data_IF_158419648515
#
_entry.id   IF_158419648515
#
_cell.length_a   1.000
_cell.length_b   1.000
_cell.length_c   1.000
_cell.angle_alpha   90.00
_cell.angle_beta   90.00
_cell.angle_gamma   90.00
#
_symmetry.space_group_name_H-M   'P 1'
#
loop_
_entity.id
_entity.type
_entity.pdbx_description
1 polymer ?
#
# COMPACT_ATOMS: atom_id res chain seq x y z
N UNK A 1 15.07 -12.09 13.86
CA UNK A 1 14.30 -11.35 14.93
C UNK A 1 14.42 -9.89 13.97
N UNK A 2 13.01 -9.53 14.51
CA UNK A 2 12.68 -8.09 13.84
C UNK A 2 13.55 -7.31 14.84
N UNK A 3 13.66 -6.25 13.72
CA UNK A 3 14.61 -5.09 14.65
C UNK A 3 13.94 -4.12 15.26
N UNK A 4 14.39 -3.77 16.81
CA UNK A 4 13.10 -2.70 17.12
C UNK A 4 13.43 -1.51 17.10
N UNK A 5 12.64 -0.30 17.81
CA UNK A 5 13.08 1.18 17.58
C UNK A 5 14.15 1.20 18.22
N UNK A 6 14.01 0.66 19.52
CA UNK A 6 15.15 1.04 20.77
C UNK A 6 16.33 0.51 19.96
N UNK A 7 16.34 -0.43 19.39
CA UNK A 7 17.75 -1.12 18.96
C UNK A 7 18.06 -0.39 17.89
N UNK A 8 17.59 0.30 16.82
CA UNK A 8 17.87 0.95 16.27
C UNK A 8 18.39 2.51 16.76
N UNK A 9 17.66 2.85 17.38
CA UNK A 9 18.05 4.53 17.67
C UNK A 9 19.27 4.25 18.69
N UNK A 10 19.68 3.23 19.64
CA UNK A 10 20.87 2.68 20.27
C UNK A 10 21.87 2.43 19.62
N UNK A 11 21.74 1.80 18.60
CA UNK A 11 22.62 1.77 17.55
C UNK A 11 23.19 2.97 16.93
N UNK A 12 22.40 3.34 16.29
CA UNK A 12 22.99 5.25 15.89
C UNK A 12 23.58 5.92 17.24
N UNK A 13 22.74 5.46 18.10
CA UNK A 13 23.26 7.07 19.12
C UNK A 13 24.83 6.41 20.09
N UNK A 14 24.99 5.15 19.54
CA UNK A 14 26.40 4.28 20.15
C UNK A 14 27.27 5.12 18.98
N UNK A 15 27.02 4.94 17.85
CA UNK A 15 27.75 5.78 16.59
C UNK A 15 28.05 7.23 17.10
N UNK A 16 27.13 8.17 17.80
CA UNK A 16 27.51 8.93 18.29
C UNK A 16 28.24 9.27 19.65
N UNK A 17 28.46 8.28 19.77
CA UNK A 17 29.22 8.26 21.64
C UNK A 17 28.25 8.89 22.86
N UNK A 18 27.15 8.30 22.37
CA UNK A 18 25.60 9.10 23.14
C UNK A 18 25.43 7.55 24.03
N UNK A 19 24.67 8.01 25.46
CA UNK A 19 24.51 7.03 26.00
C UNK A 19 23.23 6.08 25.24
N UNK A 20 23.24 5.30 25.53
CA UNK A 20 22.08 4.38 25.20
C UNK A 20 20.99 4.50 26.14
N UNK A 21 19.88 4.20 25.25
CA UNK A 21 18.42 4.42 25.81
C UNK A 21 18.05 3.27 26.51
N UNK A 22 16.86 2.85 27.55
CA UNK A 22 16.57 2.17 27.98
C UNK A 22 14.83 2.00 27.77
N UNK A 23 14.28 0.76 27.50
CA UNK A 23 12.64 1.06 27.31
C UNK A 23 12.13 1.85 27.99
N UNK A 24 12.47 2.41 29.47
CA UNK A 24 12.69 3.51 30.41
C UNK A 24 12.60 4.82 30.10
N UNK A 25 13.51 4.95 29.58
CA UNK A 25 13.90 6.11 28.90
C UNK A 25 14.02 6.52 27.83
N UNK A 26 13.23 5.77 27.00
CA UNK A 26 13.04 5.83 25.24
C UNK A 26 11.69 6.82 25.06
N UNK A 27 10.61 7.13 26.07
CA UNK A 27 9.69 8.16 26.14
C UNK A 27 9.74 9.50 26.82
N UNK A 28 10.88 9.46 27.11
CA UNK A 28 11.36 10.76 27.58
C UNK A 28 12.48 11.07 27.28
N UNK A 29 12.98 10.52 25.85
CA UNK A 29 14.44 10.95 25.49
C UNK A 29 14.31 12.18 24.82
N UNK A 30 15.46 13.30 25.06
CA UNK A 30 15.62 14.96 24.99
C UNK A 30 17.09 14.66 24.07
N UNK A 31 16.81 16.37 23.90
CA UNK A 31 18.27 16.94 22.91
C UNK A 31 18.18 15.50 21.74
N UNK A 32 19.56 15.15 21.79
CA UNK A 32 20.53 14.43 20.48
C UNK A 32 19.68 13.32 20.80
N UNK A 33 19.31 12.44 21.89
CA UNK A 33 18.75 11.05 21.45
C UNK A 33 17.17 11.79 20.15
N UNK A 34 16.41 12.46 21.17
CA UNK A 34 15.31 12.72 20.31
C UNK A 34 15.34 13.09 19.41
N UNK A 35 16.44 13.56 18.64
CA UNK A 35 16.88 13.62 17.09
C UNK A 35 16.94 12.77 16.85
N UNK A 36 17.70 11.73 17.06
CA UNK A 36 17.93 10.41 16.65
C UNK A 36 16.71 9.54 16.10
N UNK A 37 15.88 9.49 17.17
CA UNK A 37 14.64 8.59 17.52
C UNK A 37 13.47 9.20 16.30
N UNK A 38 13.68 10.56 16.11
CA UNK A 38 12.73 11.54 14.83
C UNK A 38 13.49 11.22 13.55
N UNK A 39 15.22 11.24 13.67
CA UNK A 39 15.58 10.52 12.48
C UNK A 39 15.27 9.38 11.80
N UNK A 40 15.15 8.43 12.51
CA UNK A 40 15.07 6.85 12.64
C UNK A 40 13.12 6.85 11.68
N UNK A 41 12.58 7.86 12.68
CA UNK A 41 11.67 7.37 12.09
C UNK A 41 11.05 8.56 10.29
N UNK A 42 12.09 9.43 10.17
CA UNK A 42 11.86 10.13 9.41
C UNK A 42 12.50 9.02 8.12
N UNK A 43 13.62 8.48 8.44
CA UNK A 43 14.18 7.35 7.55
C UNK A 43 13.02 6.22 7.07
N UNK A 44 12.93 5.71 8.31
CA UNK A 44 11.64 4.63 7.51
C UNK A 44 10.50 5.02 6.84
N UNK A 45 9.73 6.68 6.56
CA UNK A 45 8.88 6.88 5.80
C UNK A 45 9.38 7.38 4.87
N UNK A 46 10.51 7.51 4.47
CA UNK A 46 11.13 8.03 3.24
C UNK A 46 11.54 6.85 2.34
N UNK A 47 11.90 5.66 2.93
CA UNK A 47 11.94 4.16 2.40
C UNK A 47 10.69 3.85 1.51
N UNK A 48 9.27 4.01 2.32
CA UNK A 48 8.26 3.50 2.55
C UNK A 48 7.59 4.44 1.32
N UNK A 49 7.54 6.12 1.29
CA UNK A 49 7.40 6.39 0.49
C UNK A 49 8.17 6.67 -0.99
N UNK A 50 9.39 5.66 -1.16
CA UNK A 50 9.81 6.07 -2.41
C UNK A 50 9.23 5.21 -3.37
N UNK A 51 8.85 3.87 -2.77
CA UNK A 51 8.38 3.41 -3.60
C UNK A 51 6.47 2.85 -2.99
N UNK A 52 5.79 3.24 -3.47
CA UNK A 52 4.13 2.58 -2.78
C UNK A 52 4.15 1.37 -3.38
N UNK A 53 4.91 0.64 -3.95
CA UNK A 53 4.20 -1.06 -3.99
C UNK A 53 5.85 -2.26 -3.61
N UNK A 54 5.92 -1.24 -2.40
CA UNK A 54 6.93 -2.58 -1.64
C UNK A 54 6.15 -3.54 -1.26
N UNK A 55 6.37 -5.28 -1.88
CA UNK A 55 5.88 -6.60 -1.49
C UNK A 55 5.30 -7.14 -0.07
N UNK A 56 6.29 -5.82 0.84
CA UNK A 56 6.05 -6.14 2.48
C UNK A 56 5.06 -5.41 3.00
N UNK A 57 4.43 -4.15 2.34
CA UNK A 57 3.54 -3.29 2.55
C UNK A 57 2.18 -4.21 1.54
N UNK A 58 2.19 -4.88 1.26
CA UNK A 58 0.84 -5.94 0.67
C UNK A 58 0.31 -6.07 1.75
N UNK A 59 -1.05 -5.52 2.01
CA UNK A 59 -1.99 -6.41 3.09
C UNK A 59 -2.54 -7.50 2.71
N UNK A 60 -2.75 -8.47 3.57
CA UNK A 60 -2.98 -9.71 3.62
C UNK A 60 -4.48 -9.75 4.66
N UNK A 61 -5.74 -8.67 4.17
CA UNK A 61 -6.93 -8.58 5.32
C UNK A 61 -7.28 -9.66 5.73
N UNK A 62 -7.27 -10.57 4.82
CA UNK A 62 -8.66 -11.56 5.18
C UNK A 62 -8.30 -12.56 5.55
N UNK A 63 -6.89 -13.31 5.66
CA UNK A 63 -6.25 -14.12 5.60
C UNK A 63 -6.68 -15.19 4.44
N UNK A 64 -7.65 -15.21 3.62
CA UNK A 64 -7.40 -15.67 2.46
C UNK A 64 -6.89 -14.85 1.24
N UNK A 65 -5.50 -14.95 1.36
CA UNK A 65 -4.73 -14.74 0.05
C UNK A 65 -4.87 -15.64 -1.36
N UNK A 66 -6.09 -15.00 -1.97
CA UNK A 66 -5.56 -16.23 -3.38
C UNK A 66 -4.84 -15.28 -4.22
N UNK A 67 -3.42 -15.30 -4.33
CA UNK A 67 -2.79 -14.96 -5.06
C UNK A 67 -2.87 -14.28 -6.75
N UNK A 68 -4.18 -15.10 -7.09
CA UNK A 68 -4.48 -14.97 -8.56
C UNK A 68 -5.43 -13.82 -8.40
N UNK A 69 -6.13 -13.24 -7.59
CA UNK A 69 -7.31 -12.10 -7.34
C UNK A 69 -6.81 -10.96 -6.55
N UNK A 70 -6.16 -11.00 -5.82
CA UNK A 70 -5.81 -9.86 -4.96
C UNK A 70 -5.53 -10.34 -3.81
N UNK A 71 -5.07 -9.75 -2.94
CA UNK A 71 -4.27 -9.36 -1.35
C UNK A 71 -5.53 -8.23 -0.21
N UNK A 72 -6.28 -8.07 -1.20
CA UNK A 72 -7.82 -7.42 -0.36
C UNK A 72 -9.08 -7.72 -1.46
N UNK A 73 -9.93 -7.66 -0.65
CA UNK A 73 -11.70 -7.71 -0.96
C UNK A 73 -12.48 -7.13 -0.55
N UNK A 74 -13.33 -6.95 -1.16
CA UNK A 74 -15.09 -6.06 -0.75
C UNK A 74 -16.09 -6.72 -1.05
N UNK A 75 -16.81 -7.17 -0.16
CA UNK A 75 -18.79 -8.10 -0.82
C UNK A 75 -19.24 -6.86 -0.73
N UNK A 76 -19.65 -7.04 -1.90
CA UNK A 76 -20.85 -6.24 -2.56
C UNK A 76 -22.01 -5.90 -1.92
N UNK A 77 -22.85 -5.53 -1.90
CA UNK A 77 -24.43 -5.34 -1.24
C UNK A 77 -25.28 -4.84 -2.58
N UNK A 78 -26.58 -5.74 -2.97
CA UNK A 78 -27.41 -5.35 -3.60
C UNK A 78 -27.88 -4.27 -4.16
N UNK A 79 -28.05 -3.66 -4.94
CA UNK A 79 -28.66 -2.45 -5.77
C UNK A 79 -27.95 -1.17 -4.78
N UNK A 80 -26.35 -1.34 -4.47
CA UNK A 80 -25.52 -0.67 -3.90
C UNK A 80 -24.09 -0.17 -4.83
N UNK A 81 -23.63 0.91 -5.45
CA UNK A 81 -23.14 1.27 -6.00
C UNK A 81 -21.76 1.54 -5.88
N UNK A 82 -21.52 2.42 -4.91
CA UNK A 82 -20.42 3.09 -4.55
C UNK A 82 -19.89 2.12 -2.95
N UNK A 83 -19.17 1.68 -3.06
CA UNK A 83 -18.46 0.55 -2.01
C UNK A 83 -16.98 1.73 -1.49
N UNK A 84 -16.41 1.42 0.60
CA UNK A 84 -15.67 1.91 0.89
C UNK A 84 -14.17 0.77 0.49
N UNK A 85 -13.09 1.14 0.18
CA UNK A 85 -11.93 0.16 -0.24
C UNK A 85 -11.93 -0.61 1.36
N UNK A 86 -11.93 -0.03 2.44
CA UNK A 86 -11.24 -0.71 3.78
C UNK A 86 -13.29 -0.71 4.19
N UNK A 87 -14.03 -1.57 4.19
CA UNK A 87 -15.20 -1.54 5.10
C UNK A 87 -14.69 -1.58 6.81
N UNK A 88 -14.84 -0.28 6.87
CA UNK A 88 -14.80 -0.22 8.30
C UNK A 88 -14.65 -1.51 9.66
N UNK A 89 -13.33 -1.61 9.31
CA UNK A 89 -12.38 -1.76 10.84
C UNK A 89 -12.62 -0.66 11.20
N UNK A 90 -12.58 -0.13 12.87
CA UNK A 90 -12.85 1.08 13.86
C UNK A 90 -11.40 1.25 14.03
N UNK A 91 -10.80 1.15 12.95
CA UNK A 91 -8.75 1.06 12.72
C UNK A 91 -9.04 1.99 11.53
N UNK A 92 -9.23 3.66 12.28
CA UNK A 92 -8.68 4.59 11.25
C UNK A 92 -7.51 4.61 10.76
N UNK A 93 -6.16 3.82 11.40
CA UNK A 93 -5.20 3.97 11.01
C UNK A 93 -4.54 3.61 10.27
N UNK A 94 -5.32 2.76 9.57
CA UNK A 94 -4.25 1.63 8.40
C UNK A 94 -5.03 2.16 6.90
N UNK A 95 -4.79 3.75 6.34
CA UNK A 95 -4.66 3.57 5.14
C UNK A 95 -4.23 3.10 4.07
N UNK A 96 -4.46 2.92 2.59
CA UNK A 96 -3.85 1.98 2.21
C UNK A 96 -3.00 3.09 1.25
N UNK A 97 -1.92 2.65 0.92
CA UNK A 97 -0.39 3.75 0.56
C UNK A 97 -0.87 3.64 -0.50
N UNK A 98 -0.88 2.65 -1.98
CA UNK A 98 -1.95 2.28 -3.25
C UNK A 98 -2.62 1.19 -3.28
N UNK A 99 -3.19 1.35 -4.51
CA UNK A 99 -4.36 0.43 -5.24
C UNK A 99 -3.68 0.21 -6.30
N UNK A 100 -3.86 -0.93 -6.70
CA UNK A 100 -3.76 -1.40 -8.31
C UNK A 100 -4.75 -0.73 -9.05
N UNK A 101 -5.77 -0.10 -9.79
CA UNK A 101 -6.99 0.07 -10.06
C UNK A 101 -6.94 -0.74 -11.67
N UNK A 102 -6.03 -1.24 -12.08
CA UNK A 102 -6.18 -2.13 -13.23
C UNK A 102 -6.16 -3.56 -13.20
N UNK A 103 -5.97 -3.98 -12.08
CA UNK A 103 -6.37 -5.38 -11.40
C UNK A 103 -7.47 -5.41 -10.20
N UNK A 104 -8.71 -4.64 -11.12
CA UNK A 104 -9.37 -5.45 -9.97
C UNK A 104 -10.73 -6.53 -10.68
N UNK A 105 -10.54 -7.76 -9.94
CA UNK A 105 -11.38 -8.65 -10.18
C UNK A 105 -12.23 -9.31 -9.44
N UNK A 106 -13.45 -9.85 -10.00
CA UNK A 106 -14.67 -10.13 -9.27
C UNK A 106 -14.96 -11.98 -9.37
N UNK A 107 -15.42 -12.28 -8.17
CA UNK A 107 -16.18 -13.57 -7.84
C UNK A 107 -17.63 -13.40 -7.66
N UNK A 108 -18.71 -14.21 -7.95
CA UNK A 108 -19.36 -14.77 -6.92
C UNK A 108 -19.60 -15.38 -5.05
N UNK A 109 -20.16 -14.70 -4.58
CA UNK A 109 -20.02 -15.45 -3.60
C UNK A 109 -21.21 -16.85 -3.18
N UNK A 110 -20.00 -17.68 -2.87
CA UNK A 110 -21.08 -19.17 -3.40
C UNK A 110 -21.94 -19.20 -1.42
N UNK A 111 -23.82 -19.52 -1.88
CA UNK A 111 -24.32 -19.49 -0.68
C UNK A 111 -24.28 -20.91 -0.80
N UNK A 112 -24.28 -21.24 0.47
CA UNK A 112 -23.74 -22.39 0.60
C UNK A 112 -25.41 -23.56 0.90
N UNK A 113 -25.05 -24.45 -0.32
CA UNK A 113 -26.23 -25.06 -1.18
C UNK A 113 -27.41 -24.70 -2.57
N UNK A 114 -26.60 -23.74 -2.69
CA UNK A 114 -26.70 -23.47 -4.26
C UNK A 114 -26.04 -23.70 -5.43
N UNK A 115 -26.33 -24.02 -6.26
CA UNK A 115 -25.54 -24.64 -7.43
C UNK A 115 -25.69 -23.94 -8.61
N UNK A 116 -25.23 -21.95 -8.16
CA UNK A 116 -25.30 -20.72 -8.92
C UNK A 116 -23.58 -20.97 -9.31
N UNK A 117 -23.77 -20.89 -10.74
CA UNK A 117 -22.95 -20.97 -11.70
C UNK A 117 -21.90 -19.73 -11.13
N UNK A 118 -20.32 -20.29 -10.98
CA UNK A 118 -19.15 -19.28 -10.67
C UNK A 118 -18.83 -18.52 -11.30
N UNK A 119 -19.33 -17.17 -10.92
CA UNK A 119 -18.75 -16.40 -12.37
C UNK A 119 -17.84 -15.49 -11.90
N UNK A 120 -16.85 -15.51 -12.32
CA UNK A 120 -15.36 -14.67 -12.18
C UNK A 120 -14.83 -13.88 -13.20
N UNK A 121 -14.92 -13.05 -13.35
CA UNK A 121 -14.21 -11.58 -13.95
C UNK A 121 -13.23 -10.69 -13.98
N UNK A 122 -12.66 -10.28 -14.75
CA UNK A 122 -11.90 -9.11 -14.61
C UNK A 122 -12.67 -7.60 -14.70
N UNK A 123 -12.65 -7.19 -14.19
CA UNK A 123 -13.30 -5.85 -13.82
C UNK A 123 -12.81 -4.58 -14.36
N UNK A 124 -13.11 -4.02 -15.33
CA UNK A 124 -12.10 -2.76 -16.65
C UNK A 124 -12.33 -1.29 -15.85
N UNK A 125 -11.02 -1.18 -15.55
CA UNK A 125 -11.07 0.31 -14.47
C UNK A 125 -11.89 1.84 -15.58
N UNK A 126 -12.70 2.40 -15.19
CA UNK A 126 -13.22 3.47 -15.81
C UNK A 126 -12.62 4.40 -15.29
N UNK A 127 -11.97 5.92 -16.12
CA UNK A 127 -11.89 6.88 -15.21
C UNK A 127 -12.95 7.62 -14.58
N UNK A 128 -13.03 8.48 -13.67
CA UNK A 128 -14.22 9.05 -13.77
C UNK A 128 -14.91 10.14 -14.64
N UNK A 129 -13.89 10.70 -15.58
CA UNK A 129 -14.53 11.61 -16.87
C UNK A 129 -15.22 10.16 -17.96
N UNK A 130 -14.87 9.39 -18.27
CA UNK A 130 -15.39 8.29 -18.94
C UNK A 130 -16.48 7.66 -18.39
N UNK A 131 -16.87 7.35 -17.11
CA UNK A 131 -18.10 7.17 -16.44
C UNK A 131 -19.13 8.43 -16.22
N UNK A 132 -18.90 9.86 -16.35
CA UNK A 132 -19.76 10.55 -16.24
C UNK A 132 -20.61 10.66 -17.41
N UNK A 133 -19.40 10.49 -18.70
CA UNK A 133 -19.87 10.46 -20.27
C UNK A 133 -20.64 9.42 -20.36
N UNK A 134 -20.47 8.14 -19.66
CA UNK A 134 -21.01 6.55 -20.23
C UNK A 134 -22.36 6.90 -19.43
N UNK A 135 -22.46 7.33 -18.13
CA UNK A 135 -23.61 7.62 -17.22
C UNK A 135 -24.40 8.74 -18.10
N UNK A 136 -24.31 9.96 -18.31
CA UNK A 136 -24.91 10.75 -19.21
C UNK A 136 -25.67 10.46 -20.53
N UNK A 137 -25.26 9.36 -21.23
CA UNK A 137 -25.52 8.62 -22.34
C UNK A 137 -26.79 7.74 -21.85
N UNK A 138 -26.00 6.72 -20.83
CA UNK A 138 -26.81 5.42 -20.47
C UNK A 138 -27.94 5.39 -19.62
N UNK A 139 -27.68 6.11 -18.85
CA UNK A 139 -28.65 6.70 -17.41
C UNK A 139 -29.15 8.15 -17.39
N UNK A 140 -30.47 7.84 -17.14
CA UNK A 140 -31.42 9.27 -16.84
C UNK A 140 -31.11 9.59 -15.43
N UNK A 141 -30.42 10.19 -14.80
CA UNK A 141 -29.93 10.53 -13.34
C UNK A 141 -31.41 11.24 -12.52
N UNK A 142 -32.59 11.51 -13.11
CA UNK A 142 -33.44 11.62 -12.36
C UNK A 142 -34.24 10.38 -12.18
N UNK A 143 -34.17 9.63 -12.83
CA UNK A 143 -35.34 8.52 -13.05
C UNK A 143 -34.87 6.99 -12.36
N UNK A 144 -35.18 6.08 -10.95
CA UNK A 144 -34.82 5.23 -10.73
C UNK A 144 -34.82 3.93 -11.43
N UNK A 145 -35.47 3.95 -12.23
CA UNK A 145 -35.85 2.85 -13.02
C UNK A 145 -34.82 2.51 -14.56
N UNK A 146 -34.33 3.68 -14.57
CA UNK A 146 -33.22 3.92 -16.03
C UNK A 146 -31.83 3.05 -15.07
N UNK A 147 -31.55 3.16 -13.54
CA UNK A 147 -30.28 2.43 -13.32
C UNK A 147 -30.35 0.90 -13.90
N UNK A 148 -29.17 0.82 -14.42
CA UNK A 148 -28.47 -0.47 -14.78
C UNK A 148 -28.17 -1.37 -13.71
N UNK A 149 -29.06 -2.22 -13.40
CA UNK A 149 -28.72 -3.55 -12.68
C UNK A 149 -28.16 -5.03 -13.13
N UNK A 150 -26.87 -5.34 -12.82
CA UNK A 150 -26.64 -6.99 -13.17
C UNK A 150 -25.38 -7.56 -12.79
N UNK A 151 -24.64 -8.19 -13.60
CA UNK A 151 -23.36 -8.13 -13.18
C UNK A 151 -22.12 -7.35 -13.16
N UNK A 152 -21.39 -6.95 -12.19
CA UNK A 152 -20.34 -5.35 -12.54
C UNK A 152 -19.28 -5.92 -13.32
N UNK A 153 -18.86 -4.63 -14.68
CA UNK A 153 -18.45 -5.22 -15.93
C UNK A 153 -17.26 -3.86 -15.24
N UNK A 154 -17.28 -3.14 -14.86
CA UNK A 154 -16.50 -1.98 -14.94
C UNK A 154 -15.90 -1.67 -13.35
N UNK A 155 -15.24 -1.10 -13.06
CA UNK A 155 -14.42 -0.40 -11.55
C UNK A 155 -14.43 1.05 -12.34
N UNK A 156 -15.11 2.27 -11.28
CA UNK A 156 -14.99 3.71 -11.08
C UNK A 156 -14.01 3.89 -9.91
N UNK A 157 -12.98 4.90 -9.98
CA UNK A 157 -12.26 5.17 -8.75
C UNK A 157 -13.07 6.49 -7.87
N UNK A 158 -13.53 6.63 -7.00
CA UNK A 158 -14.00 7.76 -6.62
C UNK A 158 -12.77 8.91 -6.42
N UNK A 159 -13.17 10.39 -6.77
CA UNK A 159 -12.45 11.35 -6.56
C UNK A 159 -11.82 11.60 -5.02
N UNK A 160 -12.03 11.08 -3.84
CA UNK A 160 -11.42 10.95 -2.59
C UNK A 160 -10.70 9.78 -2.62
N UNK A 161 -10.27 8.91 -3.53
CA UNK A 161 -9.82 7.41 -3.50
C UNK A 161 -10.36 6.68 -2.76
N UNK A 162 -11.20 6.74 -2.08
CA UNK A 162 -11.14 6.02 -0.52
C UNK A 162 -12.24 5.03 -0.95
N UNK A 163 -13.11 5.31 -2.24
CA UNK A 163 -13.65 4.50 -2.51
C UNK A 163 -14.17 3.86 -3.90
N UNK A 164 -14.37 3.07 -4.61
CA UNK A 164 -14.74 2.39 -5.60
C UNK A 164 -16.23 2.74 -5.69
N UNK A 165 -16.54 2.79 -7.41
CA UNK A 165 -17.81 2.65 -7.97
C UNK A 165 -17.84 1.02 -8.64
N UNK A 166 -19.43 0.40 -8.54
CA UNK A 166 -18.96 -0.47 -9.86
C UNK A 166 -20.26 -0.27 -11.08
N UNK A 167 -20.21 -0.57 -12.21
CA UNK A 167 -21.03 -0.28 -13.12
C UNK A 167 -21.34 -1.89 -14.12
N UNK A 168 -22.37 -2.44 -14.24
CA UNK A 168 -23.53 -2.01 -13.12
C UNK A 168 -23.56 -2.17 -11.79
N UNK A 169 -24.81 -1.73 -11.39
CA UNK A 169 -25.05 -2.01 -10.36
C UNK A 169 -25.34 -3.26 -9.92
N UNK A 170 -24.24 -4.05 -9.01
CA UNK A 170 -24.96 -5.21 -8.43
C UNK A 170 -25.98 -5.62 -8.27
N UNK A 171 -26.58 -6.93 -9.23
CA UNK A 171 -27.89 -7.51 -8.65
C UNK A 171 -27.81 -7.91 -7.79
N UNK A 172 -26.32 -8.79 -7.02
CA UNK A 172 -26.35 -10.12 -5.36
C UNK A 172 -25.46 -9.51 -5.24
N UNK A 173 -24.73 -10.22 -4.03
CA UNK A 173 -23.46 -9.61 -3.67
C UNK A 173 -22.16 -10.61 -4.52
N UNK A 174 -21.46 -9.96 -4.90
CA UNK A 174 -20.09 -10.40 -5.16
C UNK A 174 -18.94 -10.06 -4.36
N UNK A 175 -17.67 -10.67 -4.43
CA UNK A 175 -16.56 -10.55 -3.68
C UNK A 175 -15.97 -9.77 -4.90
N UNK A 176 -15.44 -8.69 -4.82
CA UNK A 176 -14.14 -7.63 -5.36
C UNK A 176 -13.34 -7.58 -5.08
N UNK A 177 -11.85 -8.22 -5.58
CA UNK A 177 -10.43 -8.23 -5.14
C UNK A 177 -9.89 -7.36 -5.75
N UNK A 178 -8.90 -6.70 -4.94
CA UNK A 178 -7.49 -6.08 -6.02
C UNK A 178 -6.66 -6.36 -5.01
N UNK A 179 -5.51 -5.34 -5.86
CA UNK A 179 -4.19 -5.24 -4.84
C UNK A 179 -4.03 -4.20 -4.38
N UNK A 180 -3.62 -4.32 -3.12
CA UNK A 180 -3.51 -3.19 -2.06
C UNK A 180 -2.21 -3.18 -0.90
N UNK A 181 -1.64 -2.16 -1.02
CA UNK A 181 -0.50 -1.69 -0.02
C UNK A 181 -0.89 -0.98 1.18
N UNK A 182 -1.07 -1.52 1.85
CA UNK A 182 -0.89 -0.49 3.36
C UNK A 182 0.01 0.78 3.47
N UNK A 183 -0.24 1.67 4.29
CA UNK A 183 0.49 2.44 4.98
C UNK A 183 0.83 2.45 6.18
N UNK A 184 2.16 1.70 6.85
CA UNK A 184 2.13 1.41 8.15
C UNK A 184 2.42 3.01 8.99
N UNK A 185 1.58 2.96 9.98
CA UNK A 185 1.61 3.70 11.46
C UNK A 185 3.22 4.24 11.50
N UNK A 186 3.35 5.09 12.48
CA UNK A 186 5.00 5.75 12.83
C UNK A 186 5.12 4.77 13.82
N UNK A 187 6.42 5.04 14.14
CA UNK A 187 7.13 3.80 15.24
C UNK A 187 6.98 4.73 16.52
N UNK A 188 6.51 4.69 17.31
CA UNK A 188 5.94 5.17 18.50
C UNK A 188 6.61 4.74 19.63
N UNK A 189 6.57 3.16 20.63
CA UNK A 189 7.15 2.69 20.93
C UNK A 189 8.33 1.66 21.06
N UNK A 190 8.96 1.85 21.99
CA UNK A 190 10.44 1.44 21.88
C UNK A 190 10.58 -0.22 21.93
N UNK A 191 9.38 -0.77 21.75
CA UNK A 191 9.04 -2.30 21.25
C UNK A 191 8.62 -2.75 19.50
N UNK A 192 8.40 -1.21 18.93
CA UNK A 192 7.95 -1.02 17.50
C UNK A 192 8.81 -1.55 16.82
N UNK A 193 8.36 -2.43 15.69
CA UNK A 193 9.40 -3.01 14.80
C UNK A 193 8.95 -2.59 13.20
N UNK A 194 10.03 -2.32 12.56
CA UNK A 194 10.28 -2.16 11.01
C UNK A 194 9.27 -3.06 10.64
N UNK A 195 8.77 -2.96 9.01
CA UNK A 195 7.98 -3.91 8.28
C UNK A 195 8.64 -4.55 7.10
N UNK A 196 10.08 -3.70 7.11
CA UNK A 196 10.71 -4.52 6.02
C UNK A 196 11.59 -5.36 6.71
N UNK A 197 12.21 -6.35 5.70
CA UNK A 197 12.85 -7.49 5.97
C UNK A 197 14.05 -6.48 6.35
N UNK A 198 14.59 -7.47 7.79
CA UNK A 198 16.12 -7.09 8.79
C UNK A 198 17.14 -6.71 8.13
N UNK A 199 17.45 -7.78 6.60
CA UNK A 199 18.32 -7.24 6.14
C UNK A 199 18.63 -6.21 5.32
N UNK A 200 17.51 -5.27 5.65
CA UNK A 200 17.78 -3.59 4.66
C UNK A 200 17.52 -2.56 6.03
N UNK A 201 17.78 -3.34 7.33
CA UNK A 201 17.92 -2.41 8.42
C UNK A 201 19.05 -1.18 7.70
N UNK A 202 20.59 -1.88 7.44
CA UNK A 202 21.13 -0.98 6.95
C UNK A 202 21.02 0.39 5.72
N UNK A 203 20.23 0.22 5.27
CA UNK A 203 19.20 1.44 4.35
C UNK A 203 18.73 2.24 5.28
N UNK A 204 18.23 2.12 6.11
CA UNK A 204 17.34 2.82 6.87
C UNK A 204 18.80 3.31 7.64
N UNK A 205 19.22 2.76 8.59
CA UNK A 205 20.25 3.15 8.91
C UNK A 205 21.23 4.70 8.53
N UNK A 206 21.55 4.18 7.38
CA UNK A 206 22.03 5.10 5.91
C UNK A 206 21.33 6.12 6.02
N UNK A 207 20.17 6.44 5.75
CA UNK A 207 19.08 7.31 5.68
C UNK A 207 18.78 8.27 7.30
N UNK A 208 19.08 7.31 7.96
CA UNK A 208 19.06 7.95 9.37
C UNK A 208 20.17 8.74 10.02
N UNK A 209 21.28 8.45 9.12
CA UNK A 209 22.63 8.79 9.62
C UNK A 209 22.74 10.02 8.41
N UNK A 210 22.32 10.63 7.48
CA UNK A 210 22.13 11.68 6.69
C UNK A 210 21.23 12.68 7.34
N UNK A 211 20.01 12.67 7.85
CA UNK A 211 19.36 13.40 9.30
C UNK A 211 20.28 13.83 10.28
N UNK A 212 21.19 12.84 10.47
CA UNK A 212 22.13 13.33 12.08
C UNK A 212 22.51 14.27 11.67
N UNK A 213 23.96 13.72 10.54
CA UNK A 213 24.64 14.70 10.23
C UNK A 213 24.42 15.92 9.59
N UNK A 214 23.24 16.26 9.25
CA UNK A 214 22.69 17.40 8.93
C UNK A 214 22.64 17.96 10.26
N UNK A 215 22.19 17.71 11.08
CA UNK A 215 21.82 18.28 12.26
C UNK A 215 23.23 18.71 13.05
N UNK A 216 23.92 17.84 13.03
CA UNK A 216 25.47 18.02 13.65
C UNK A 216 26.53 18.94 12.64
N UNK A 217 25.77 19.70 11.70
CA UNK A 217 26.37 20.40 10.56
C UNK A 217 27.48 20.06 10.02
N UNK A 218 27.71 18.39 9.83
CA UNK A 218 28.43 17.95 8.99
C UNK A 218 28.50 17.30 7.40
N UNK A 219 28.38 18.26 6.58
CA UNK A 219 27.95 17.92 4.94
C UNK A 219 28.82 16.61 4.39
N UNK A 220 29.88 16.77 4.93
CA UNK A 220 30.58 15.58 4.15
C UNK A 220 30.38 14.64 4.41
N UNK A 221 30.31 14.35 5.83
CA UNK A 221 29.77 12.75 6.55
C UNK A 221 27.60 12.54 5.84
N UNK A 222 27.20 13.46 5.94
CA UNK A 222 26.03 13.33 5.12
C UNK A 222 26.24 13.11 3.97
N UNK A 223 26.57 13.86 3.06
CA UNK A 223 26.81 13.07 2.13
C UNK A 223 27.32 11.70 1.26
N UNK A 224 28.07 10.91 2.16
CA UNK A 224 28.75 9.97 2.39
C UNK A 224 27.53 9.36 2.52
N UNK A 225 26.87 9.24 3.56
CA UNK A 225 25.53 8.76 4.35
C UNK A 225 24.52 8.34 3.25
N UNK A 226 24.18 9.72 2.58
CA UNK A 226 23.31 9.55 1.48
C UNK A 226 23.39 9.02 0.04
N UNK A 227 24.73 8.61 0.13
CA UNK A 227 25.63 7.70 -0.87
C UNK A 227 25.01 6.31 -0.91
N UNK A 228 25.44 5.83 0.29
CA UNK A 228 25.33 4.52 0.73
C UNK A 228 23.61 4.39 0.87
N UNK A 229 23.02 5.29 1.35
CA UNK A 229 21.17 4.89 1.46
C UNK A 229 20.87 4.72 -0.25
N UNK A 230 21.29 5.60 -1.01
CA UNK A 230 21.03 5.51 -2.20
C UNK A 230 21.47 4.24 -3.06
N UNK A 231 22.71 3.95 -2.75
CA UNK A 231 23.47 2.28 -3.26
C UNK A 231 21.69 1.46 -2.74
N UNK A 232 21.61 1.60 -1.30
CA UNK A 232 21.08 0.47 -0.73
C UNK A 232 19.67 0.26 -0.88
N UNK A 233 19.09 1.23 -1.05
CA UNK A 233 17.41 1.20 -1.69
C UNK A 233 17.74 0.84 -3.20
N UNK A 234 18.72 1.15 -4.51
CA UNK A 234 18.41 0.35 -5.42
C UNK A 234 18.82 -1.43 -5.23
N UNK A 235 19.80 -1.79 -4.44
CA UNK A 235 19.58 -3.03 -4.21
C UNK A 235 18.58 -3.46 -3.67
N UNK A 236 17.79 -2.88 -3.16
CA UNK A 236 16.42 -3.33 -1.93
C UNK A 236 14.86 -3.69 -3.06
N UNK A 237 15.56 -2.59 -4.38
CA UNK A 237 14.38 -2.38 -5.49
C UNK A 237 14.19 -3.54 -6.28
N UNK A 238 15.88 -3.61 -6.23
CA UNK A 238 16.05 -4.99 -7.80
C UNK A 238 15.49 -6.07 -6.96
N UNK A 239 15.90 -6.12 -5.91
CA UNK A 239 15.75 -7.50 -5.09
C UNK A 239 14.09 -7.87 -4.42
N UNK A 240 13.45 -6.46 -4.03
CA UNK A 240 12.08 -6.72 -4.08
C UNK A 240 11.02 -6.41 -5.00
N UNK A 241 11.66 -5.81 -5.99
CA UNK A 241 10.31 -5.32 -6.77
C UNK A 241 10.50 -5.70 -8.22
N UNK A 242 9.59 -6.59 -8.57
CA UNK A 242 9.55 -7.30 -9.87
C UNK A 242 9.74 -6.60 -10.95
N UNK A 243 10.82 -6.37 -11.83
CA UNK A 243 11.01 -5.71 -13.25
C UNK A 243 9.77 -6.22 -13.70
N UNK A 244 9.21 -5.03 -14.58
CA UNK A 244 8.32 -4.80 -15.22
C UNK A 244 8.18 -5.47 -16.37
N UNK A 245 7.97 -6.59 -16.80
CA UNK A 245 8.44 -7.28 -18.18
C UNK A 245 8.39 -6.45 -19.26
N UNK A 246 9.49 -6.51 -19.76
CA UNK A 246 9.60 -5.42 -20.60
C UNK A 246 9.50 -6.22 -21.96
N UNK A 247 8.97 -7.22 -22.50
CA UNK A 247 8.73 -8.06 -23.38
C UNK A 247 7.38 -7.46 -23.66
N UNK A 248 7.46 -5.93 -24.82
CA UNK A 248 7.00 -6.04 -25.55
C UNK A 248 6.44 -6.82 -26.90
N UNK A 249 6.31 -7.32 -26.39
CA UNK A 249 5.88 -8.53 -27.67
C UNK A 249 5.25 -8.32 -28.82
N UNK A 250 5.96 -8.19 -29.74
CA UNK A 250 5.32 -7.50 -31.10
C UNK A 250 4.55 -8.05 -31.32
N UNK A 251 3.02 -8.14 -31.00
CA UNK A 251 2.01 -8.89 -31.37
C UNK A 251 2.01 -8.62 -32.78
N UNK A 252 2.68 -8.19 -33.80
CA UNK A 252 2.69 -7.87 -35.51
C UNK A 252 2.97 -9.38 -36.30
N UNK A 253 3.57 -9.88 -35.37
CA UNK A 253 4.55 -10.92 -36.31
C UNK A 253 3.94 -12.24 -36.32
N UNK A 254 1.96 -11.97 -35.58
CA UNK A 254 1.56 -13.42 -36.05
C UNK A 254 0.12 -13.27 -37.37
N UNK A 255 0.35 -12.83 -37.85
CA UNK A 255 -0.23 -12.41 -39.10
C UNK A 255 0.99 -13.04 -40.76
N UNK A 256 1.50 -14.37 -40.59
CA UNK A 256 2.14 -15.24 -42.01
C UNK A 256 1.61 -16.51 -41.96
#
# INVERSE_FOLDING_TARGET
MATTYLELTNELLRELNEVALTSSTFTNAVGVQQHVKDSVNRAYFDIITEEPQWPFLATAESGETDPMYGNAYVETVAGQRFFELKPSSSDITTDYSSIDWDNFYMTTVGVAGETAPYESRNLRFMSTEAWKDFRRISENLDDADSQQYGVPSAVIRSPDSRKFGLSPIPDKVYRVWFYAWDLPSRLAAHGDTIVFPDLYTGVLQARARYYIWQFKDNPQAAAFALEDYRKGLRSMRSNLVEPVPTDIRDDRMRFV
#
